data_IF_036399223101
#
_entry.id   IF_036399223101
#
_cell.length_a   1.000
_cell.length_b   1.000
_cell.length_c   1.000
_cell.angle_alpha   90.00
_cell.angle_beta   90.00
_cell.angle_gamma   90.00
#
_symmetry.space_group_name_H-M   'P 1'
#
loop_
_entity.id
_entity.type
_entity.pdbx_description
1 polymer ?
#
# COMPACT_ATOMS: atom_id res chain seq x y z
N UNK A 1 17.43 8.18 25.19
CA UNK A 1 16.77 8.82 23.99
C UNK A 1 16.71 8.17 22.89
N UNK A 2 15.23 7.54 22.51
CA UNK A 2 14.70 6.79 21.43
C UNK A 2 13.32 7.41 20.91
N UNK A 3 12.98 8.25 21.64
CA UNK A 3 11.62 8.91 21.53
C UNK A 3 11.91 9.81 19.81
N UNK A 4 10.26 9.07 19.14
CA UNK A 4 9.53 9.95 18.05
C UNK A 4 10.38 9.96 16.96
N UNK A 5 10.03 8.64 16.12
CA UNK A 5 10.48 8.20 14.61
C UNK A 5 8.77 8.42 13.66
N UNK A 6 8.02 8.71 13.98
CA UNK A 6 6.89 8.90 13.31
C UNK A 6 6.66 10.62 13.09
N UNK A 7 6.90 10.77 11.43
CA UNK A 7 6.48 11.73 10.86
C UNK A 7 5.17 11.88 10.15
N UNK A 8 4.70 13.28 10.14
CA UNK A 8 3.87 13.36 9.21
C UNK A 8 3.58 14.35 8.51
N UNK A 9 3.28 13.95 7.12
CA UNK A 9 3.26 14.70 6.20
C UNK A 9 2.20 14.86 5.40
N UNK A 10 1.47 16.14 5.09
CA UNK A 10 0.64 15.99 4.21
C UNK A 10 0.45 16.25 3.22
N UNK A 11 0.16 15.28 1.72
CA UNK A 11 0.46 15.35 0.44
C UNK A 11 -0.61 14.53 -0.38
N UNK A 12 -0.46 14.53 -1.47
CA UNK A 12 -0.54 12.82 -2.40
C UNK A 12 0.63 12.31 -2.80
N UNK A 13 0.26 10.89 -2.68
CA UNK A 13 1.31 10.31 -3.19
C UNK A 13 1.46 10.13 -4.54
N UNK A 14 0.15 10.42 -5.18
CA UNK A 14 0.06 10.25 -6.88
C UNK A 14 1.23 11.06 -7.88
N UNK A 15 1.05 12.40 -6.98
CA UNK A 15 2.62 13.62 -6.85
C UNK A 15 3.88 13.10 -6.55
N UNK A 16 5.10 13.28 -7.64
CA UNK A 16 6.03 12.82 -7.69
C UNK A 16 7.14 13.69 -6.94
N UNK A 17 6.75 15.08 -6.53
CA UNK A 17 7.29 16.40 -5.42
C UNK A 17 6.89 16.08 -4.19
N UNK A 18 6.17 15.42 -3.70
CA UNK A 18 5.44 15.11 -2.44
C UNK A 18 6.20 14.07 -2.49
N UNK A 19 6.27 13.06 -2.77
CA UNK A 19 7.58 11.95 -2.35
C UNK A 19 8.79 12.05 -2.37
N UNK A 20 9.47 12.92 -3.12
CA UNK A 20 10.63 13.38 -3.07
C UNK A 20 10.57 14.17 -1.66
N UNK A 21 10.09 15.37 -0.94
CA UNK A 21 9.75 15.97 0.22
C UNK A 21 10.14 14.92 1.36
N UNK A 22 9.43 13.73 1.13
CA UNK A 22 9.54 12.81 1.61
C UNK A 22 10.92 11.96 1.95
N UNK A 23 11.83 12.04 1.36
CA UNK A 23 13.14 11.44 0.88
C UNK A 23 12.85 9.46 0.49
N UNK A 24 11.63 9.64 -0.22
CA UNK A 24 11.57 7.69 -0.74
C UNK A 24 12.34 7.55 -1.60
N UNK A 25 13.35 7.64 -1.76
CA UNK A 25 14.63 7.18 -2.30
C UNK A 25 15.26 6.29 -0.77
N UNK A 26 15.29 6.22 -0.33
CA UNK A 26 15.93 5.89 0.81
C UNK A 26 14.55 4.89 1.69
N UNK A 27 13.75 4.69 1.13
CA UNK A 27 12.61 4.07 2.04
C UNK A 27 13.10 2.50 1.61
N UNK A 28 12.75 1.52 2.33
CA UNK A 28 13.06 -0.16 2.44
C UNK A 28 11.62 -0.23 2.23
N UNK A 29 10.31 -0.02 2.40
CA UNK A 29 9.04 -0.39 2.38
C UNK A 29 8.15 0.61 2.34
N UNK A 30 7.23 1.11 0.72
CA UNK A 30 6.50 1.71 1.30
C UNK A 30 4.53 1.21 0.46
N UNK A 31 4.28 1.55 1.72
CA UNK A 31 2.58 1.00 1.67
C UNK A 31 1.86 2.44 1.14
N UNK A 32 0.89 1.41 0.50
CA UNK A 32 -0.29 2.16 0.35
C UNK A 32 -1.57 1.85 0.18
N UNK A 33 -2.28 2.22 1.57
CA UNK A 33 -4.14 1.95 2.09
C UNK A 33 -4.66 2.90 2.06
N UNK A 34 -4.94 3.53 0.92
CA UNK A 34 -6.11 4.33 1.26
C UNK A 34 -7.18 3.76 0.93
N UNK A 35 -8.74 4.82 0.49
CA UNK A 35 -9.85 3.83 -0.01
C UNK A 35 -9.83 3.91 -1.09
N UNK A 36 -9.11 4.12 -2.23
CA UNK A 36 -9.04 3.86 -3.39
C UNK A 36 -7.62 3.21 -3.76
N UNK A 37 -8.19 1.93 -4.51
CA UNK A 37 -7.57 0.83 -5.20
C UNK A 37 -6.93 1.17 -6.56
N UNK A 38 -7.07 2.16 -6.66
CA UNK A 38 -6.29 3.02 -7.94
C UNK A 38 -5.24 3.78 -7.49
N UNK A 39 -5.47 4.81 -6.18
CA UNK A 39 -4.68 5.30 -5.84
C UNK A 39 -3.18 4.84 -5.23
N UNK A 40 -3.56 3.31 -4.72
CA UNK A 40 -2.89 2.91 -3.83
C UNK A 40 -2.19 1.92 -5.02
N UNK A 41 -2.37 1.44 -5.92
CA UNK A 41 -1.94 1.17 -7.19
C UNK A 41 -0.82 2.16 -7.90
N UNK A 42 -1.63 3.32 -8.18
CA UNK A 42 -0.76 4.43 -8.83
C UNK A 42 0.93 4.63 -7.91
N UNK A 43 0.33 5.10 -6.65
CA UNK A 43 1.36 5.12 -5.60
C UNK A 43 2.55 4.10 -5.88
N UNK A 44 2.06 2.68 -5.86
CA UNK A 44 3.65 2.15 -5.24
C UNK A 44 4.18 1.65 -6.67
N UNK A 45 3.32 1.84 -7.74
CA UNK A 45 4.18 1.60 -9.08
C UNK A 45 5.24 2.64 -9.35
N UNK A 46 4.89 3.75 -9.12
CA UNK A 46 5.63 5.01 -8.84
C UNK A 46 6.30 4.89 -7.67
N UNK A 47 6.59 4.40 -6.69
CA UNK A 47 7.65 4.22 -5.82
C UNK A 47 8.54 3.52 -6.45
N UNK A 48 7.87 2.04 -7.03
CA UNK A 48 9.01 1.26 -7.41
C UNK A 48 9.56 1.31 -8.70
N UNK A 49 9.17 2.06 -9.77
CA UNK A 49 9.19 2.08 -10.89
C UNK A 49 10.33 3.35 -11.12
N UNK A 50 9.91 4.52 -10.59
CA UNK A 50 10.46 5.69 -10.64
C UNK A 50 11.41 6.30 -9.80
N UNK A 51 11.41 5.00 -7.97
CA UNK A 51 12.13 5.71 -7.37
C UNK A 51 13.09 4.43 -6.76
N UNK A 52 12.85 3.52 -7.25
CA UNK A 52 13.46 2.16 -6.66
C UNK A 52 13.45 1.17 -5.92
N UNK A 53 11.97 1.91 -4.79
CA UNK A 53 11.80 0.67 -3.92
C UNK A 53 11.48 -0.22 -4.46
N UNK A 54 11.96 -1.18 -3.66
CA UNK A 54 11.95 -2.81 -4.02
C UNK A 54 10.69 -3.55 -3.66
N UNK A 55 10.56 -3.20 -2.12
CA UNK A 55 9.25 -3.85 -1.05
C UNK A 55 8.20 -2.49 -1.51
N UNK A 56 7.01 -2.82 -2.57
CA UNK A 56 5.54 -2.09 -2.03
C UNK A 56 4.60 -3.13 -2.16
N UNK A 57 3.89 -2.64 -1.05
CA UNK A 57 2.47 -3.63 -0.35
C UNK A 57 1.70 -2.36 -0.84
N UNK A 58 0.32 -2.98 -1.52
CA UNK A 58 -0.88 -2.16 -1.82
C UNK A 58 -2.24 -2.57 -0.95
N UNK A 59 -2.80 -2.14 -0.61
CA UNK A 59 -4.12 -2.72 -0.14
C UNK A 59 -5.76 -2.65 -1.52
N UNK A 60 -5.91 -3.61 -1.46
CA UNK A 60 -7.29 -3.93 -2.73
C UNK A 60 -8.39 -4.50 -1.75
N UNK A 61 -9.50 -3.96 -2.62
CA UNK A 61 -10.74 -4.65 -2.68
C UNK A 61 -10.94 -5.83 -3.94
N UNK A 62 -10.48 -4.63 -5.03
CA UNK A 62 -11.15 -5.82 -6.31
C UNK A 62 -10.25 -6.76 -6.27
N UNK A 63 -10.94 -7.90 -6.24
CA UNK A 63 -10.56 -9.12 -6.79
C UNK A 63 -9.72 -9.49 -8.31
N UNK A 64 -10.63 -8.45 -8.95
CA UNK A 64 -10.54 -8.69 -10.41
C UNK A 64 -9.60 -8.02 -11.04
N UNK A 65 -8.83 -7.34 -10.42
CA UNK A 65 -7.63 -6.02 -10.16
C UNK A 65 -6.31 -6.85 -9.46
N UNK A 66 -6.43 -7.50 -8.40
CA UNK A 66 -5.24 -8.50 -7.72
C UNK A 66 -4.11 -8.49 -8.38
N UNK A 67 -4.93 -9.60 -9.41
CA UNK A 67 -4.09 -10.35 -10.17
C UNK A 67 -3.26 -9.67 -11.23
N UNK A 68 -3.63 -8.60 -11.73
CA UNK A 68 -2.74 -7.65 -12.91
C UNK A 68 -2.20 -7.27 -12.14
N UNK A 69 -1.63 -6.65 -10.62
CA UNK A 69 -1.28 -6.16 -10.13
C UNK A 69 -0.38 -6.50 -9.33
N UNK A 70 -0.47 -7.74 -9.14
CA UNK A 70 0.58 -9.15 -8.29
C UNK A 70 1.61 -9.10 -9.56
N UNK A 71 1.17 -8.95 -10.91
CA UNK A 71 1.84 -9.35 -12.17
C UNK A 71 2.80 -8.39 -12.10
N UNK A 72 2.86 -7.23 -11.57
CA UNK A 72 3.44 -6.37 -11.79
C UNK A 72 4.51 -5.46 -10.56
N UNK A 73 4.62 -7.05 -10.34
CA UNK A 73 5.72 -7.25 -9.04
C UNK A 73 5.30 -6.34 -7.55
N UNK A 74 4.09 -5.88 -7.19
CA UNK A 74 3.23 -5.23 -6.14
C UNK A 74 2.59 -6.54 -5.50
N UNK A 75 3.20 -6.61 -4.15
CA UNK A 75 2.38 -7.27 -3.02
C UNK A 75 1.27 -6.62 -2.65
N UNK A 76 0.06 -7.75 -2.85
CA UNK A 76 -1.09 -6.86 -2.79
C UNK A 76 -2.16 -7.52 -1.25
N UNK A 77 -1.97 -7.00 -0.48
CA UNK A 77 -3.56 -7.49 0.83
C UNK A 77 -5.00 -6.87 0.33
N UNK A 78 -5.76 -7.96 -0.15
CA UNK A 78 -6.82 -7.94 -0.36
C UNK A 78 -7.69 -7.82 1.00
N UNK A 79 -8.42 -6.61 1.49
CA UNK A 79 -9.26 -6.73 2.74
C UNK A 79 -10.37 -7.19 2.59
N UNK A 80 -10.87 -7.65 1.42
CA UNK A 80 -12.21 -8.19 1.27
C UNK A 80 -12.17 -9.88 1.80
N UNK A 81 -11.30 -10.12 1.22
CA UNK A 81 -10.90 -11.80 1.71
C UNK A 81 -10.56 -11.54 3.10
N UNK A 82 -9.67 -10.83 3.83
CA UNK A 82 -9.86 -10.88 5.71
C UNK A 82 -11.27 -10.65 6.05
N UNK A 83 -11.84 -9.51 5.63
CA UNK A 83 -13.25 -9.39 6.19
C UNK A 83 -14.03 -10.52 6.16
N UNK A 84 -14.03 -11.48 4.85
CA UNK A 84 -14.87 -12.56 4.84
C UNK A 84 -14.50 -13.17 5.75
N UNK A 85 -12.99 -13.46 6.06
CA UNK A 85 -12.68 -15.02 6.93
C UNK A 85 -12.94 -14.12 8.23
N UNK A 86 -12.82 -13.04 8.71
CA UNK A 86 -13.12 -12.67 9.62
C UNK A 86 -14.27 -13.00 10.47
N UNK A 87 -15.63 -12.39 9.29
CA UNK A 87 -17.17 -12.67 9.42
C UNK A 87 -17.62 -14.47 9.85
N UNK A 88 -16.23 -15.21 9.33
CA UNK A 88 -16.85 -16.59 9.74
C UNK A 88 -16.49 -16.90 10.52
N UNK A 89 -15.13 -16.49 10.95
CA UNK A 89 -14.66 -17.06 12.19
C UNK A 89 -15.13 -16.49 13.90
N UNK A 90 -15.99 -15.74 13.30
CA UNK A 90 -17.22 -14.82 14.49
C UNK A 90 -18.01 -15.67 14.80
N UNK A 91 -18.53 -16.09 13.56
CA UNK A 91 -19.75 -17.03 12.90
C UNK A 91 -19.53 -18.85 13.60
N UNK A 92 -18.13 -18.96 14.00
CA UNK A 92 -17.68 -20.70 14.41
C UNK A 92 -17.51 -19.98 16.13
N UNK A 93 -17.61 -19.36 16.58
CA UNK A 93 -17.17 -19.01 18.19
C UNK A 93 -18.66 -18.86 18.79
N UNK A 94 -19.83 -18.25 18.13
CA UNK A 94 -21.34 -18.39 18.71
C UNK A 94 -21.52 -19.47 18.73
#
# INVERSE_FOLDING_TARGET
>A
MHSDLIVGFLGDATLSDDLKEIEILDTDLFIATTNSDSINALAVQKAKLLFGVDNVICLISDVSKQKLYERLGVKIVNYSEIIIESLIHSSLEN
#
